data_IF_550748482734
#
_entry.id   IF_550748482734
#
_cell.length_a   1.000
_cell.length_b   1.000
_cell.length_c   1.000
_cell.angle_alpha   90.00
_cell.angle_beta   90.00
_cell.angle_gamma   90.00
#
_symmetry.space_group_name_H-M   'P 1'
#
loop_
_entity.id
_entity.type
_entity.pdbx_description
1 polymer ?
#
# COMPACT_ATOMS: atom_id res chain seq x y z
N UNK A 1 27.08 -6.41 15.79
CA UNK A 1 26.25 -6.06 15.73
C UNK A 1 25.70 -5.62 16.33
N UNK A 2 24.92 -4.43 16.51
CA UNK A 2 24.16 -3.34 17.56
C UNK A 2 22.46 -3.75 17.95
N UNK A 3 22.50 -3.88 19.13
CA UNK A 3 21.31 -4.76 19.48
C UNK A 3 20.66 -3.36 19.58
N UNK A 4 19.25 -3.36 18.77
CA UNK A 4 18.31 -2.63 19.09
C UNK A 4 17.59 -2.72 20.62
N UNK A 5 16.90 -1.91 20.80
CA UNK A 5 16.52 -1.28 22.24
C UNK A 5 15.29 -3.19 22.52
N UNK A 6 15.79 -3.34 23.78
CA UNK A 6 14.46 -4.05 23.82
C UNK A 6 13.08 -3.56 24.37
N UNK A 7 11.95 -4.13 24.29
CA UNK A 7 10.31 -3.10 24.38
C UNK A 7 10.90 -2.77 26.03
N UNK A 8 11.59 -3.58 26.83
CA UNK A 8 11.10 -2.83 28.16
C UNK A 8 12.36 -1.85 28.45
N UNK A 9 13.59 -1.94 27.77
CA UNK A 9 14.27 -0.63 27.72
C UNK A 9 13.40 0.20 26.77
N UNK A 10 12.75 0.28 26.08
CA UNK A 10 12.33 1.22 25.51
C UNK A 10 11.07 1.97 26.13
N UNK A 11 10.57 1.10 27.01
CA UNK A 11 9.56 1.72 27.58
C UNK A 11 9.97 2.35 28.89
N UNK A 12 10.93 2.15 29.91
CA UNK A 12 11.65 2.44 30.69
C UNK A 12 12.18 3.89 30.64
N UNK A 13 13.06 3.67 29.24
CA UNK A 13 13.70 4.99 29.00
C UNK A 13 12.38 6.10 28.47
N UNK A 14 11.54 5.93 28.06
CA UNK A 14 10.39 6.60 27.68
C UNK A 14 9.70 7.26 29.23
N UNK A 15 9.49 6.43 30.20
CA UNK A 15 9.09 7.03 31.42
C UNK A 15 9.61 7.55 31.96
N UNK A 16 11.45 7.44 31.35
CA UNK A 16 12.39 8.54 32.41
C UNK A 16 12.16 10.03 31.78
N UNK A 17 12.22 9.64 30.18
CA UNK A 17 12.41 11.00 29.74
C UNK A 17 11.20 11.96 29.55
N UNK A 18 10.11 11.38 30.08
CA UNK A 18 9.11 12.09 30.27
C UNK A 18 8.86 12.93 31.34
N UNK A 19 9.68 12.41 32.24
CA UNK A 19 9.64 13.02 33.76
C UNK A 19 10.23 14.15 33.43
N UNK A 20 11.65 13.58 32.76
CA UNK A 20 12.83 14.87 32.71
C UNK A 20 12.93 16.33 32.00
N UNK A 21 11.80 15.93 30.89
CA UNK A 21 12.05 17.07 29.53
C UNK A 21 10.04 17.59 29.83
N UNK A 22 10.32 18.70 29.63
CA UNK A 22 8.92 19.07 29.48
C UNK A 22 8.89 19.08 27.73
N UNK A 23 9.27 18.90 26.71
CA UNK A 23 9.68 19.06 25.51
C UNK A 23 8.13 18.64 25.16
N UNK A 24 7.45 19.39 24.07
CA UNK A 24 6.07 18.92 23.34
C UNK A 24 6.38 17.55 22.75
N UNK A 25 5.70 16.75 22.88
CA UNK A 25 5.50 15.46 22.11
C UNK A 25 5.25 15.33 20.79
N UNK A 26 5.68 15.62 20.00
CA UNK A 26 5.33 15.68 18.20
C UNK A 26 4.65 15.02 17.32
N UNK A 27 4.77 13.44 18.10
CA UNK A 27 3.53 12.31 17.86
C UNK A 27 3.69 11.38 19.19
N UNK A 28 2.57 11.38 19.43
CA UNK A 28 2.29 9.78 19.86
C UNK A 28 2.35 8.68 19.91
N UNK A 29 2.60 7.57 20.55
CA UNK A 29 3.08 5.88 20.53
C UNK A 29 1.67 5.76 19.84
N UNK A 30 0.40 6.28 19.94
CA UNK A 30 -0.70 5.83 19.73
C UNK A 30 -1.08 5.91 18.23
N UNK A 31 -0.37 7.23 18.00
CA UNK A 31 -0.90 7.73 16.48
C UNK A 31 0.52 6.82 15.88
N UNK A 32 1.73 6.72 15.97
CA UNK A 32 2.77 5.53 15.00
C UNK A 32 2.09 4.17 14.91
N UNK A 33 1.41 3.73 16.13
CA UNK A 33 0.95 2.47 15.80
C UNK A 33 -0.27 2.16 15.51
N UNK A 34 -1.08 3.54 14.94
CA UNK A 34 -2.19 3.53 14.12
C UNK A 34 -1.23 3.84 12.68
N UNK A 35 0.04 4.28 12.56
CA UNK A 35 0.10 4.65 10.94
C UNK A 35 0.99 3.35 10.59
N UNK A 36 1.44 2.14 11.94
CA UNK A 36 1.93 1.31 11.37
C UNK A 36 1.40 0.05 10.86
N UNK A 37 0.21 -0.06 11.66
CA UNK A 37 -1.30 -1.06 11.19
C UNK A 37 -1.63 -1.04 10.08
N UNK A 38 -1.86 0.66 9.55
CA UNK A 38 -2.77 1.35 8.52
C UNK A 38 -1.85 0.46 7.22
N UNK A 39 -0.20 0.88 7.19
CA UNK A 39 0.57 0.18 6.34
C UNK A 39 0.63 -1.16 6.29
N UNK A 40 0.30 -2.25 7.37
CA UNK A 40 0.38 -3.35 7.25
C UNK A 40 -0.75 -3.74 6.87
N UNK A 41 -2.55 -3.27 6.77
CA UNK A 41 -3.17 -3.52 6.38
C UNK A 41 -3.43 -3.18 4.81
N UNK A 42 -3.02 -2.22 4.53
CA UNK A 42 -2.42 -1.75 3.22
C UNK A 42 -2.02 -2.87 2.18
N UNK A 43 -0.92 -3.12 2.79
CA UNK A 43 -0.01 -4.33 2.05
C UNK A 43 -0.82 -5.37 2.00
N UNK A 44 -1.34 -5.93 2.74
CA UNK A 44 -1.78 -7.20 3.27
C UNK A 44 -3.22 -7.32 1.92
N UNK A 45 -4.05 -5.65 1.77
CA UNK A 45 -5.31 -6.03 0.97
C UNK A 45 -5.01 -5.59 -0.74
N UNK A 46 -3.29 -5.28 -0.70
CA UNK A 46 -3.37 -5.07 -2.05
C UNK A 46 -2.29 -6.50 -2.34
N UNK A 47 -1.96 -7.39 -2.08
CA UNK A 47 -1.77 -8.39 -1.93
C UNK A 47 -3.01 -9.51 -2.67
N UNK A 48 -3.82 -9.43 -1.83
CA UNK A 48 -5.15 -9.98 -1.73
C UNK A 48 -5.94 -9.66 -2.47
N UNK A 49 -5.91 -8.10 -3.32
CA UNK A 49 -6.54 -8.01 -4.58
C UNK A 49 -6.14 -8.70 -5.67
N UNK A 50 -4.73 -8.82 -5.64
CA UNK A 50 -3.81 -9.76 -7.00
C UNK A 50 -4.09 -11.15 -6.60
N UNK A 51 -4.14 -11.94 -5.83
CA UNK A 51 -4.46 -13.36 -5.73
C UNK A 51 -6.07 -13.71 -5.95
N UNK A 52 -6.68 -12.63 -5.60
CA UNK A 52 -8.36 -12.64 -5.79
C UNK A 52 -8.66 -12.15 -7.42
N UNK A 53 -8.13 -11.36 -7.76
CA UNK A 53 -7.97 -11.51 -9.40
C UNK A 53 -7.75 -12.31 -10.10
N UNK A 54 -6.60 -12.95 -9.93
CA UNK A 54 -6.60 -14.97 -10.33
C UNK A 54 -7.71 -15.45 -10.24
N UNK A 55 -8.36 -15.71 -9.39
CA UNK A 55 -9.14 -16.32 -8.99
C UNK A 55 -10.34 -16.09 -9.63
N UNK A 56 -10.96 -14.43 -9.66
CA UNK A 56 -12.01 -14.41 -10.49
C UNK A 56 -11.39 -14.39 -12.27
N UNK A 57 -10.64 -14.39 -12.53
CA UNK A 57 -10.08 -14.65 -13.98
C UNK A 57 -10.03 -16.07 -13.85
N UNK A 58 -9.80 -17.18 -13.45
CA UNK A 58 -10.54 -18.48 -13.71
C UNK A 58 -11.76 -18.76 -13.98
N UNK A 59 -12.67 -18.31 -12.97
CA UNK A 59 -14.22 -18.01 -13.08
C UNK A 59 -14.33 -17.62 -14.47
N UNK A 60 -13.68 -16.73 -15.04
CA UNK A 60 -14.14 -15.94 -16.43
C UNK A 60 -13.59 -17.02 -17.30
N UNK A 61 -12.63 -17.44 -17.55
CA UNK A 61 -11.88 -18.26 -18.39
C UNK A 61 -12.96 -19.84 -18.52
N UNK A 62 -13.02 -20.22 -17.43
CA UNK A 62 -14.16 -21.70 -17.57
C UNK A 62 -15.28 -21.04 -17.67
N UNK A 63 -16.03 -20.28 -17.63
CA UNK A 63 -17.75 -19.88 -17.79
C UNK A 63 -17.26 -19.30 -19.55
N UNK A 64 -16.51 -18.76 -20.04
CA UNK A 64 -16.31 -18.56 -21.57
C UNK A 64 -15.69 -19.62 -22.31
N UNK A 65 -14.78 -20.41 -21.99
CA UNK A 65 -14.32 -21.57 -22.74
C UNK A 65 -14.08 -23.38 -22.42
N UNK A 66 -14.96 -23.40 -21.36
CA UNK A 66 -14.25 -24.76 -20.53
C UNK A 66 -13.00 -24.86 -19.96
N UNK A 67 -13.42 -26.08 -19.97
CA UNK A 67 -11.69 -26.61 -18.82
C UNK A 67 -10.78 -27.01 -20.22
N UNK A 68 -11.55 -26.91 -21.02
CA UNK A 68 -10.72 -27.86 -22.55
C UNK A 68 -9.73 -26.75 -23.06
N UNK A 69 -10.09 -25.26 -22.56
CA UNK A 69 -9.44 -24.21 -23.20
C UNK A 69 -8.45 -23.50 -22.47
N UNK A 70 -8.70 -23.74 -21.34
CA UNK A 70 -7.68 -23.01 -20.17
C UNK A 70 -6.13 -23.86 -19.87
N UNK A 71 -5.42 -23.02 -19.46
CA UNK A 71 -4.35 -23.24 -19.09
C UNK A 71 -4.46 -24.46 -18.19
N UNK A 72 -2.93 -25.37 -18.35
CA UNK A 72 -2.64 -26.52 -17.65
C UNK A 72 -2.82 -26.20 -15.77
N UNK A 73 -1.97 -25.23 -15.55
CA UNK A 73 -1.71 -24.62 -14.35
C UNK A 73 -3.12 -23.72 -14.00
N UNK A 74 -4.00 -23.21 -14.57
CA UNK A 74 -5.24 -22.68 -14.12
C UNK A 74 -5.89 -24.14 -13.93
N UNK A 75 -6.06 -25.39 -14.77
CA UNK A 75 -6.61 -26.46 -14.39
C UNK A 75 -6.44 -27.04 -13.34
N UNK A 76 -5.20 -26.90 -13.14
CA UNK A 76 -4.65 -27.69 -11.79
C UNK A 76 -4.44 -26.92 -10.38
N UNK A 77 -4.79 -25.44 -10.94
CA UNK A 77 -5.33 -24.52 -9.25
C UNK A 77 -6.97 -25.50 -9.37
N UNK A 78 -7.84 -25.12 -10.12
CA UNK A 78 -9.08 -25.27 -10.32
C UNK A 78 -9.52 -26.64 -9.74
N UNK A 79 -8.57 -27.68 -9.87
CA UNK A 79 -9.04 -28.97 -9.84
C UNK A 79 -8.35 -29.11 -7.81
N UNK A 80 -7.20 -28.37 -7.46
CA UNK A 80 -6.51 -28.29 -5.95
C UNK A 80 -7.60 -27.78 -4.94
N UNK A 81 -7.90 -26.27 -5.44
CA UNK A 81 -8.28 -25.58 -4.38
C UNK A 81 -9.88 -25.81 -4.83
N UNK A 82 -10.35 -25.80 -5.44
CA UNK A 82 -11.98 -25.88 -6.01
C UNK A 82 -12.43 -27.36 -6.37
N UNK A 83 -12.09 -27.87 -5.99
CA UNK A 83 -12.36 -29.28 -6.27
C UNK A 83 -12.78 -29.64 -7.64
N UNK A 84 -12.28 -28.80 -8.44
CA UNK A 84 -13.43 -29.21 -10.34
C UNK A 84 -14.67 -28.62 -9.95
N UNK A 85 -14.94 -27.94 -9.07
CA UNK A 85 -16.57 -27.55 -8.83
C UNK A 85 -16.85 -25.97 -9.18
N UNK A 86 -17.85 -25.90 -10.11
CA UNK A 86 -17.56 -24.34 -10.83
C UNK A 86 -18.49 -23.52 -9.50
N UNK A 87 -19.55 -24.17 -8.91
CA UNK A 87 -20.19 -23.75 -7.76
C UNK A 87 -19.06 -23.13 -6.70
N UNK A 88 -18.41 -23.66 -6.36
CA UNK A 88 -17.21 -23.65 -5.62
C UNK A 88 -16.44 -22.73 -5.81
N UNK A 89 -16.49 -22.13 -6.77
CA UNK A 89 -15.20 -21.04 -7.14
C UNK A 89 -15.94 -19.88 -7.38
N UNK A 90 -17.40 -20.24 -8.22
CA UNK A 90 -18.21 -18.56 -7.60
C UNK A 90 -18.79 -18.25 -6.10
N UNK A 91 -18.87 -19.93 -5.26
CA UNK A 91 -18.63 -19.05 -3.49
C UNK A 91 -17.59 -18.35 -3.40
N UNK A 92 -16.83 -19.05 -3.99
CA UNK A 92 -15.01 -18.35 -3.23
C UNK A 92 -15.18 -16.46 -4.23
N UNK A 93 -15.79 -16.80 -5.13
CA UNK A 93 -15.30 -15.31 -6.02
C UNK A 93 -16.14 -14.54 -5.39
N UNK A 94 -17.59 -15.07 -4.63
CA UNK A 94 -18.40 -13.84 -3.74
C UNK A 94 -18.46 -13.63 -3.01
N UNK A 95 -17.55 -14.77 -1.31
CA UNK A 95 -16.60 -14.19 -0.47
C UNK A 95 -15.54 -13.12 -0.54
N UNK A 96 -14.72 -13.55 -2.11
CA UNK A 96 -13.82 -12.44 -2.31
C UNK A 96 -14.36 -11.14 -1.85
N UNK A 97 -15.52 -11.03 -3.00
CA UNK A 97 -15.69 -9.41 -2.71
C UNK A 97 -15.92 -8.82 -1.75
N UNK A 98 -16.75 -9.89 -0.74
CA UNK A 98 -17.10 -9.08 0.64
C UNK A 98 -16.44 -8.79 1.27
N UNK A 99 -14.79 -9.94 1.02
CA UNK A 99 -13.69 -9.42 1.89
C UNK A 99 -12.66 -8.42 1.31
N UNK A 100 -12.77 -8.36 0.14
CA UNK A 100 -12.28 -7.14 -0.24
C UNK A 100 -12.51 -5.49 0.21
N UNK A 101 -14.40 -5.55 0.15
CA UNK A 101 -14.56 -4.59 0.71
C UNK A 101 -14.90 -4.15 2.58
N UNK A 102 -14.95 -5.38 3.02
CA UNK A 102 -14.98 -5.41 4.41
C UNK A 102 -13.08 -4.49 5.00
N UNK A 103 -11.90 -5.08 4.34
CA UNK A 103 -10.92 -4.90 4.71
C UNK A 103 -10.40 -4.11 3.88
N UNK A 104 -11.12 -2.98 2.96
CA UNK A 104 -10.77 -1.65 2.62
C UNK A 104 -11.62 -0.73 3.43
N UNK A 105 -12.63 -1.12 3.59
CA UNK A 105 -13.45 -0.72 5.01
C UNK A 105 -12.56 -0.80 6.21
N UNK A 106 -11.98 -1.00 6.82
CA UNK A 106 -11.03 -1.42 8.11
C UNK A 106 -9.91 0.18 7.66
N UNK A 107 -9.38 -0.58 6.56
CA UNK A 107 -8.44 0.81 6.23
C UNK A 107 -9.02 1.94 6.16
N UNK A 108 -9.79 2.43 5.98
CA UNK A 108 -10.80 3.53 5.57
C UNK A 108 -10.75 4.18 7.09
N UNK A 109 -11.55 3.08 7.98
CA UNK A 109 -11.72 3.77 9.23
C UNK A 109 -10.51 3.87 9.88
N UNK A 110 -9.23 3.43 10.05
CA UNK A 110 -8.06 3.44 10.09
C UNK A 110 -7.08 4.86 10.05
N UNK A 111 -7.89 4.89 8.77
CA UNK A 111 -7.12 6.25 8.58
C UNK A 111 -8.14 7.55 8.98
N UNK A 112 -9.59 7.76 9.10
CA UNK A 112 -10.08 8.50 9.62
C UNK A 112 -9.74 8.69 11.23
N UNK A 113 -9.44 7.76 11.83
CA UNK A 113 -8.14 7.40 13.40
C UNK A 113 -7.38 8.40 13.36
N UNK A 114 -6.51 8.43 12.18
CA UNK A 114 -5.23 9.31 11.96
C UNK A 114 -5.79 10.69 11.28
N UNK A 115 -6.75 11.04 10.76
CA UNK A 115 -7.01 12.43 10.41
C UNK A 115 -6.65 12.30 8.79
N UNK A 116 -6.19 11.17 8.34
CA UNK A 116 -5.78 10.86 7.24
C UNK A 116 -6.76 10.79 6.53
N UNK A 117 -7.39 11.72 5.36
CA UNK A 117 -8.08 11.23 4.17
C UNK A 117 -7.87 10.74 3.17
N UNK A 118 -8.07 9.88 2.88
CA UNK A 118 -7.49 8.91 1.81
C UNK A 118 -8.14 8.90 0.12
N UNK A 119 -8.91 9.35 -0.04
CA UNK A 119 -9.83 9.45 -1.25
C UNK A 119 -10.90 10.49 -1.88
N UNK A 120 -10.77 11.90 -1.01
CA UNK A 120 -11.79 12.61 -1.25
C UNK A 120 -11.35 13.06 -3.11
N UNK A 121 -9.95 13.46 -3.47
CA UNK A 121 -9.61 13.16 -4.55
C UNK A 121 -9.81 12.66 -5.67
N UNK A 122 -9.56 11.40 -5.71
CA UNK A 122 -9.38 9.75 -5.92
C UNK A 122 -11.00 9.93 -6.82
N UNK A 123 -12.08 9.96 -6.10
CA UNK A 123 -13.37 10.27 -6.63
C UNK A 123 -13.14 11.02 -7.92
N UNK A 124 -13.01 12.22 -7.95
CA UNK A 124 -12.99 13.25 -8.94
C UNK A 124 -11.94 12.99 -10.22
N UNK A 125 -10.93 12.10 -9.69
CA UNK A 125 -9.92 11.62 -10.75
C UNK A 125 -10.28 10.40 -11.97
N UNK A 126 -11.48 9.51 -11.80
CA UNK A 126 -11.83 8.60 -12.22
C UNK A 126 -12.84 9.13 -13.38
N UNK A 127 -12.68 10.40 -14.43
CA UNK A 127 -13.15 10.56 -15.30
C UNK A 127 -14.51 9.69 -15.51
N UNK A 128 -15.37 9.46 -14.79
CA UNK A 128 -16.34 9.30 -15.00
C UNK A 128 -17.58 10.94 -14.44
N UNK A 129 -18.04 11.46 -15.03
CA UNK A 129 -18.63 12.83 -15.00
C UNK A 129 -19.95 12.41 -14.92
N UNK A 130 -20.98 12.75 -13.87
CA UNK A 130 -21.89 12.44 -13.54
C UNK A 130 -22.09 12.90 -11.99
N UNK A 131 -22.60 14.11 -12.20
CA UNK A 131 -23.30 14.75 -11.28
C UNK A 131 -22.90 15.27 -9.82
N UNK A 132 -21.89 14.50 -9.14
CA UNK A 132 -20.91 14.56 -7.94
C UNK A 132 -19.68 14.49 -7.94
N UNK A 133 -19.27 15.93 -8.54
CA UNK A 133 -17.85 16.26 -8.52
C UNK A 133 -17.61 17.34 -7.32
N UNK A 134 -16.89 16.54 -6.34
CA UNK A 134 -16.63 16.91 -5.12
C UNK A 134 -15.66 17.93 -4.94
N UNK A 135 -15.09 18.43 -6.12
CA UNK A 135 -14.34 19.41 -6.00
C UNK A 135 -14.20 20.88 -7.31
N UNK A 136 -14.15 21.77 -6.76
CA UNK A 136 -14.19 23.00 -7.90
C UNK A 136 -13.01 22.62 -9.07
N UNK A 137 -13.54 23.32 -10.12
CA UNK A 137 -12.17 23.47 -11.01
C UNK A 137 -10.72 23.77 -10.83
N UNK A 138 -10.47 24.51 -9.50
CA UNK A 138 -9.33 24.60 -9.20
C UNK A 138 -8.86 23.73 -7.91
N UNK A 139 -9.25 21.96 -8.14
CA UNK A 139 -8.89 21.41 -6.76
C UNK A 139 -9.16 21.43 -5.16
N UNK A 140 -10.32 22.58 -5.36
CA UNK A 140 -10.79 22.29 -3.66
C UNK A 140 -11.79 22.13 -3.57
N UNK A 141 -11.83 21.15 -2.45
CA UNK A 141 -13.68 20.57 -1.78
C UNK A 141 -14.54 21.19 -1.79
N UNK A 142 -15.19 20.96 -2.65
CA UNK A 142 -16.92 21.65 -2.45
C UNK A 142 -17.33 21.44 -1.18
N UNK A 143 -17.36 22.47 -0.22
CA UNK A 143 -17.24 22.13 1.63
C UNK A 143 -18.55 21.44 1.96
N UNK A 144 -19.38 21.13 1.21
CA UNK A 144 -20.94 20.54 1.32
C UNK A 144 -21.31 19.09 0.80
N UNK A 145 -20.13 18.20 -0.02
CA UNK A 145 -20.94 17.24 -0.08
C UNK A 145 -20.75 16.49 0.51
N UNK A 146 -21.75 15.57 0.70
CA UNK A 146 -21.44 14.52 1.76
C UNK A 146 -20.95 13.08 0.47
N UNK A 147 -19.63 12.70 0.81
CA UNK A 147 -18.57 11.39 1.12
C UNK A 147 -19.90 10.18 0.52
N UNK A 148 -19.91 9.60 -0.50
CA UNK A 148 -20.58 8.49 -0.56
C UNK A 148 -19.53 7.60 -0.34
N UNK A 149 -19.45 7.00 0.52
CA UNK A 149 -18.45 6.07 1.21
C UNK A 149 -18.36 4.83 0.33
N UNK A 150 -19.82 4.42 -0.24
CA UNK A 150 -19.75 3.09 -0.93
C UNK A 150 -19.17 3.79 -2.18
N UNK A 151 -19.62 4.70 -3.43
CA UNK A 151 -18.58 5.01 -4.07
C UNK A 151 -17.00 4.90 -4.32
N UNK A 152 -16.71 5.84 -3.18
CA UNK A 152 -14.99 5.36 -3.05
C UNK A 152 -14.50 4.32 -2.62
N UNK A 153 -15.26 3.04 -1.57
CA UNK A 153 -14.58 1.38 -2.04
C UNK A 153 -15.02 1.16 -3.56
N UNK A 154 -15.64 1.70 -3.98
CA UNK A 154 -16.32 0.77 -5.28
C UNK A 154 -15.27 1.18 -6.35
N UNK A 155 -14.45 2.69 -6.40
CA UNK A 155 -13.67 3.12 -7.27
C UNK A 155 -12.06 2.59 -6.95
N UNK A 156 -11.98 2.28 -6.09
CA UNK A 156 -10.44 1.81 -5.33
C UNK A 156 -10.70 0.70 -5.57
N UNK A 157 -11.50 -0.09 -5.25
CA UNK A 157 -11.67 -1.87 -5.59
C UNK A 157 -11.72 -2.40 -7.25
N UNK A 158 -11.78 -0.81 -7.97
CA UNK A 158 -12.27 -0.79 -9.46
C UNK A 158 -10.38 -0.71 -10.14
N UNK A 159 -9.74 0.48 -9.61
CA UNK A 159 -8.64 0.76 -10.16
C UNK A 159 -7.21 -0.03 -9.76
N UNK A 160 -7.88 -1.13 -8.76
CA UNK A 160 -6.52 -2.31 -7.71
C UNK A 160 -7.64 -3.96 -8.66
N UNK A 161 -8.85 -3.58 -9.41
CA UNK A 161 -8.91 -4.75 -9.84
C UNK A 161 -8.59 -4.59 -11.56
N UNK A 162 -8.11 -5.97 -11.78
CA UNK A 162 -8.19 -6.40 -12.96
C UNK A 162 -9.27 -5.83 -14.54
N UNK A 163 -10.20 -5.07 -14.04
CA UNK A 163 -11.13 -4.60 -14.73
C UNK A 163 -10.58 -3.17 -15.12
N UNK A 164 -9.24 -2.57 -14.41
CA UNK A 164 -9.04 -1.22 -14.97
C UNK A 164 -7.86 -1.50 -15.62
N UNK A 165 -6.89 -0.50 -16.82
CA UNK A 165 -6.15 -0.63 -17.63
C UNK A 165 -4.80 -0.38 -16.47
N UNK A 166 -3.94 -1.03 -16.95
CA UNK A 166 -3.02 -1.05 -15.47
C UNK A 166 -2.92 -1.45 -14.31
N UNK A 167 -4.15 -2.63 -14.03
CA UNK A 167 -4.25 -2.55 -12.44
C UNK A 167 -2.89 -3.44 -12.16
N UNK A 168 -2.47 -4.12 -12.81
CA UNK A 168 -1.31 -5.12 -12.98
C UNK A 168 0.32 -4.16 -11.93
N UNK A 169 0.54 -3.15 -12.99
CA UNK A 169 1.25 -2.51 -12.68
C UNK A 169 0.79 -1.74 -11.70
N UNK A 170 -0.06 -0.97 -11.49
CA UNK A 170 -0.87 0.02 -10.05
C UNK A 170 -0.43 -0.57 -8.87
N UNK A 171 -1.11 -2.12 -8.89
CA UNK A 171 -0.85 -2.91 -7.39
C UNK A 171 1.06 -3.36 -7.26
N UNK A 172 1.69 -3.40 -8.25
CA UNK A 172 2.92 -3.44 -8.22
C UNK A 172 3.97 -2.07 -7.56
N UNK A 173 3.48 -1.36 -8.12
CA UNK A 173 4.00 0.61 -7.66
C UNK A 173 3.39 0.78 -6.10
N UNK A 174 2.07 0.33 -5.90
CA UNK A 174 1.63 0.48 -4.79
C UNK A 174 2.58 -1.02 -3.28
N UNK A 175 1.91 -1.77 -3.92
CA UNK A 175 3.31 -2.46 -2.99
C UNK A 175 4.57 -2.00 -3.23
N UNK A 176 5.36 -1.55 -4.03
CA UNK A 176 6.77 -1.19 -3.56
C UNK A 176 7.13 -0.30 -2.85
N UNK A 177 5.88 1.02 -2.89
CA UNK A 177 5.89 2.01 -1.87
C UNK A 177 5.78 1.63 -0.21
N UNK A 178 4.74 0.70 -0.71
CA UNK A 178 4.37 0.33 1.12
C UNK A 178 5.20 -0.79 1.81
N UNK A 179 5.83 -1.58 0.80
CA UNK A 179 6.38 -2.20 0.96
C UNK A 179 8.29 -1.61 1.74
N UNK A 180 8.57 -0.90 0.79
CA UNK A 180 9.61 0.29 1.59
C UNK A 180 9.55 0.90 2.73
N UNK A 181 8.25 1.08 2.89
CA UNK A 181 7.86 2.29 4.35
C UNK A 181 7.94 1.10 5.14
N UNK A 182 7.08 -0.26 5.21
CA UNK A 182 7.16 -1.32 6.36
C UNK A 182 8.76 -1.89 6.58
N UNK A 183 9.29 -1.98 5.35
CA UNK A 183 11.20 -2.49 5.66
C UNK A 183 11.56 -1.66 6.66
N UNK A 184 11.70 -0.08 6.27
CA UNK A 184 11.84 0.69 6.93
C UNK A 184 11.54 0.69 8.49
N UNK A 185 10.56 0.86 8.77
CA UNK A 185 9.68 0.19 10.04
C UNK A 185 10.46 -0.58 10.80
N UNK A 186 10.67 -2.07 10.24
CA UNK A 186 11.01 -2.72 11.16
C UNK A 186 12.61 -3.41 10.88
N UNK A 187 12.95 -2.37 9.99
CA UNK A 187 14.80 -2.17 10.20
C UNK A 187 14.93 -1.45 11.56
N UNK A 188 13.94 -0.93 12.82
CA UNK A 188 14.37 -0.49 13.81
C UNK A 188 14.39 -0.89 14.49
N UNK A 189 14.03 -2.36 14.58
CA UNK A 189 14.30 -3.62 15.50
C UNK A 189 15.16 -5.00 14.79
N UNK A 190 15.24 -4.65 13.76
CA UNK A 190 15.98 -5.56 12.57
C UNK A 190 17.18 -4.92 11.77
N UNK A 191 18.01 -4.06 12.29
CA UNK A 191 19.28 -3.36 11.21
C UNK A 191 19.22 -4.05 9.72
N UNK A 192 19.21 -5.47 9.70
CA UNK A 192 20.58 -6.27 9.05
C UNK A 192 18.89 -6.73 7.60
N UNK A 193 17.49 -6.08 8.33
CA UNK A 193 16.42 -6.97 7.41
C UNK A 193 16.70 -5.91 5.97
N UNK A 194 17.09 -7.30 5.37
CA UNK A 194 17.01 -6.82 3.51
C UNK A 194 15.97 -7.03 3.27
N UNK A 195 14.83 -6.42 2.96
CA UNK A 195 13.76 -6.51 1.87
C UNK A 195 13.49 -6.93 0.55
N UNK A 196 14.66 -6.16 0.24
CA UNK A 196 14.76 -6.46 -1.58
C UNK A 196 15.20 -7.66 -2.23
N UNK A 197 15.58 -9.10 -1.15
CA UNK A 197 15.53 -9.93 -1.35
C UNK A 197 14.61 -11.14 -0.87
N UNK A 198 13.57 -10.52 -0.31
CA UNK A 198 12.14 -11.25 0.18
C UNK A 198 10.59 -10.27 -0.29
N UNK A 199 10.44 -11.50 -0.83
CA UNK A 199 8.90 -11.01 -1.52
C UNK A 199 7.74 -10.95 0.19
N UNK A 200 7.14 -9.40 0.49
CA UNK A 200 6.55 -9.29 1.81
C UNK A 200 5.15 -9.63 1.42
N UNK A 201 4.90 -10.66 1.47
CA UNK A 201 3.35 -11.33 1.31
C UNK A 201 2.67 -11.43 2.57
N UNK A 202 1.90 -11.98 2.51
CA UNK A 202 0.56 -11.74 3.72
C UNK A 202 1.33 -12.86 5.09
N UNK A 203 1.86 -13.94 4.47
CA UNK A 203 2.69 -14.85 5.13
C UNK A 203 3.86 -14.27 5.95
N UNK A 204 4.66 -13.92 5.37
CA UNK A 204 5.98 -12.97 5.55
C UNK A 204 5.38 -11.69 6.43
N UNK A 205 4.18 -10.48 6.37
CA UNK A 205 3.72 -9.93 7.30
C UNK A 205 3.40 -10.17 8.11
N UNK A 206 2.73 -11.47 8.70
CA UNK A 206 2.30 -12.04 10.39
C UNK A 206 3.51 -12.50 11.06
N UNK A 207 4.55 -13.04 10.29
CA UNK A 207 5.84 -13.51 10.83
C UNK A 207 6.08 -12.10 11.47
N UNK A 208 6.36 -10.80 10.73
CA UNK A 208 7.20 -9.84 11.06
C UNK A 208 6.53 -8.74 12.32
N UNK A 209 5.23 -8.37 11.56
CA UNK A 209 4.53 -7.56 12.14
C UNK A 209 3.92 -8.11 13.28
N UNK A 210 3.99 -8.77 14.02
CA UNK A 210 3.05 -9.35 15.41
C UNK A 210 3.26 -8.00 16.45
N UNK A 211 1.95 -7.97 16.90
CA UNK A 211 1.41 -7.26 18.23
C UNK A 211 3.08 -6.95 18.95
N UNK A 212 3.42 -7.98 19.36
CA UNK A 212 4.62 -7.37 19.92
C UNK A 212 5.84 -6.88 19.39
N UNK A 213 5.80 -7.09 17.89
CA UNK A 213 7.01 -5.99 17.48
C UNK A 213 6.28 -4.77 16.60
N UNK A 214 5.22 -4.41 16.76
CA UNK A 214 4.26 -3.27 16.36
C UNK A 214 4.61 -2.73 17.32
N UNK A 215 4.37 -3.31 18.68
CA UNK A 215 4.40 -2.07 20.33
C UNK A 215 6.21 -1.78 19.88
N UNK A 216 6.83 -2.53 20.08
CA UNK A 216 8.54 -2.20 19.87
C UNK A 216 8.90 -1.28 19.14
N UNK A 217 8.58 -1.48 17.32
CA UNK A 217 9.03 -0.55 16.52
C UNK A 217 7.90 0.90 16.88
N UNK A 218 7.11 0.86 17.56
CA UNK A 218 6.27 2.29 17.78
C UNK A 218 7.12 2.93 18.80
N UNK A 219 7.25 2.06 20.00
CA UNK A 219 8.22 2.62 21.34
C UNK A 219 9.36 3.56 20.50
N UNK A 220 10.22 2.83 20.15
CA UNK A 220 11.72 3.17 19.82
C UNK A 220 11.28 4.52 18.49
N UNK A 221 10.62 4.59 17.39
CA UNK A 221 10.08 5.15 16.35
C UNK A 221 10.06 6.55 17.52
N UNK A 222 9.09 6.26 18.15
CA UNK A 222 8.62 7.76 19.68
C UNK A 222 9.73 8.40 20.13
N UNK A 223 10.95 7.23 20.70
CA UNK A 223 11.94 7.36 21.52
C UNK A 223 12.51 8.65 20.50
N UNK A 224 12.81 8.01 19.43
CA UNK A 224 13.87 8.65 18.79
C UNK A 224 13.38 9.72 18.13
N UNK A 225 12.48 9.91 17.26
CA UNK A 225 11.60 10.69 16.58
C UNK A 225 11.86 12.54 17.69
N UNK A 226 11.17 12.00 18.90
CA UNK A 226 10.93 12.69 20.05
C UNK A 226 11.66 13.29 20.67
N UNK A 227 13.33 12.63 21.59
CA UNK A 227 14.36 12.44 22.03
C UNK A 227 15.57 12.39 20.47
N UNK A 228 15.73 13.34 19.81
CA UNK A 228 16.69 13.44 18.91
C UNK A 228 17.91 12.77 19.57
N UNK A 229 18.40 13.73 20.76
CA UNK A 229 19.35 13.28 21.39
C UNK A 229 19.73 11.97 21.36
N UNK A 230 18.96 11.20 21.42
CA UNK A 230 19.08 9.52 21.72
C UNK A 230 19.39 9.03 20.44
N UNK A 231 19.55 9.41 19.57
CA UNK A 231 19.73 8.94 18.05
C UNK A 231 20.96 9.25 17.57
N UNK A 232 21.89 8.06 17.01
CA UNK A 232 23.07 7.96 16.35
C UNK A 232 23.34 8.60 15.06
N UNK A 233 24.41 9.35 14.94
CA UNK A 233 24.54 9.51 13.51
C UNK A 233 24.03 9.20 12.60
N UNK A 234 24.59 8.02 12.61
CA UNK A 234 24.02 6.73 11.24
C UNK A 234 22.19 6.70 11.08
N UNK A 235 21.90 7.03 12.02
CA UNK A 235 20.22 6.69 12.51
C UNK A 235 19.61 7.96 12.21
N UNK A 236 20.09 9.02 11.69
CA UNK A 236 19.42 10.48 11.09
C UNK A 236 18.66 10.24 10.74
N UNK A 237 19.40 9.54 9.01
CA UNK A 237 18.73 9.21 7.74
C UNK A 237 17.92 8.54 7.85
N UNK A 238 17.38 7.57 8.52
CA UNK A 238 16.42 6.56 8.68
C UNK A 238 15.10 7.17 9.35
N UNK A 239 15.12 8.14 10.52
CA UNK A 239 14.84 8.36 11.43
C UNK A 239 13.73 9.87 10.44
N UNK A 240 14.60 10.99 9.46
CA UNK A 240 14.42 11.68 9.16
C UNK A 240 12.68 11.11 8.38
N UNK A 241 13.30 9.86 7.46
CA UNK A 241 12.66 9.22 6.28
C UNK A 241 11.43 8.71 7.10
N UNK A 242 11.65 7.76 8.33
CA UNK A 242 10.43 7.32 9.37
C UNK A 242 9.30 8.66 9.34
N UNK A 243 9.78 9.66 10.18
CA UNK A 243 9.27 10.89 10.49
C UNK A 243 7.93 11.36 9.23
N UNK A 244 9.23 11.68 8.22
CA UNK A 244 8.58 12.31 6.69
C UNK A 244 7.34 11.35 6.78
N UNK A 245 7.12 9.89 6.85
CA UNK A 245 6.22 8.96 6.28
C UNK A 245 5.07 9.00 7.56
N UNK A 246 5.57 8.91 8.64
CA UNK A 246 4.74 9.39 9.91
C UNK A 246 3.57 10.46 9.87
N UNK A 247 4.59 11.62 9.22
CA UNK A 247 3.39 12.81 9.38
C UNK A 247 2.74 12.89 7.78
N UNK A 248 3.28 12.29 6.66
CA UNK A 248 2.57 12.43 5.28
C UNK A 248 2.44 10.70 4.87
N UNK A 249 1.16 10.12 5.76
CA UNK A 249 0.65 9.03 5.62
C UNK A 249 1.07 9.09 4.58
N UNK A 250 1.23 7.57 3.84
CA UNK A 250 0.66 7.21 1.91
C UNK A 250 -0.52 7.07 2.09
N UNK A 251 -1.69 7.92 1.00
CA UNK A 251 -2.72 7.48 0.90
C UNK A 251 -2.64 7.08 -0.41
N UNK A 252 -3.89 6.33 -0.90
CA UNK A 252 -4.51 5.78 -2.26
C UNK A 252 -4.45 6.73 -3.23
N UNK A 253 -4.87 7.97 -2.78
CA UNK A 253 -4.26 9.30 -3.86
C UNK A 253 -2.69 9.48 -3.98
N UNK A 254 -2.10 9.43 -3.25
CA UNK A 254 -0.78 9.33 -3.57
C UNK A 254 -0.13 8.34 -4.00
N UNK A 255 -0.75 7.02 -4.00
CA UNK A 255 -0.07 5.88 -4.83
C UNK A 255 -0.47 6.41 -6.54
N UNK A 256 -1.93 6.41 -6.39
CA UNK A 256 -2.12 6.81 -7.71
C UNK A 256 -1.19 7.91 -8.86
N UNK A 257 -1.12 9.01 -7.95
CA UNK A 257 -0.23 10.29 -8.42
C UNK A 257 0.95 9.82 -8.58
N UNK A 258 1.69 9.07 -7.70
CA UNK A 258 3.29 8.58 -8.33
C UNK A 258 3.19 7.25 -9.64
N UNK A 259 1.85 7.02 -9.62
CA UNK A 259 1.71 5.80 -10.73
C UNK A 259 1.22 6.42 -11.63
N UNK A 260 1.00 7.63 -12.14
CA UNK A 260 0.33 8.40 -13.11
C UNK A 260 1.82 9.12 -13.65
N UNK A 261 2.65 9.68 -12.67
CA UNK A 261 3.83 10.36 -13.25
C UNK A 261 4.77 9.44 -13.74
N UNK A 262 5.19 7.93 -13.05
CA UNK A 262 5.58 6.73 -13.69
C UNK A 262 5.55 6.75 -14.78
N UNK A 263 3.97 6.26 -15.18
CA UNK A 263 3.58 5.98 -16.51
C UNK A 263 3.90 7.01 -17.16
N UNK A 264 3.45 8.17 -16.96
CA UNK A 264 4.01 9.45 -17.91
C UNK A 264 5.20 9.26 -18.14
N UNK A 265 6.51 9.09 -17.38
CA UNK A 265 7.57 9.05 -17.50
C UNK A 265 8.10 7.76 -18.28
N UNK A 266 7.36 6.61 -18.30
CA UNK A 266 8.46 5.73 -19.33
C UNK A 266 7.38 5.97 -20.15
N UNK A 267 6.18 6.75 -20.91
CA UNK A 267 5.59 6.39 -22.39
C UNK A 267 6.57 8.02 -22.92
N UNK A 268 7.11 8.86 -22.36
CA UNK A 268 8.10 9.63 -22.51
C UNK A 268 9.50 8.92 -23.04
N UNK A 269 10.03 8.31 -22.41
CA UNK A 269 11.27 7.60 -22.46
C UNK A 269 11.12 6.54 -23.62
N UNK A 270 9.61 6.18 -24.05
CA UNK A 270 9.85 5.28 -25.03
C UNK A 270 9.66 6.46 -26.33
N UNK A 271 8.93 7.33 -26.39
CA UNK A 271 8.42 8.01 -27.17
C UNK A 271 9.94 8.84 -27.66
N UNK A 272 10.82 8.87 -26.45
CA UNK A 272 12.22 9.31 -26.87
C UNK A 272 13.07 8.16 -27.91
N UNK A 273 12.51 7.03 -27.29
CA UNK A 273 13.73 6.07 -28.02
C UNK A 273 13.16 5.67 -29.12
N UNK A 274 11.91 6.06 -29.32
CA UNK A 274 11.39 5.47 -30.87
C UNK A 274 11.76 6.59 -31.90
N UNK A 275 11.74 8.29 -31.54
CA UNK A 275 12.25 9.46 -32.20
C UNK A 275 13.66 9.13 -32.67
N UNK A 276 14.80 8.44 -31.59
CA UNK A 276 16.19 8.76 -31.74
C UNK A 276 16.33 7.68 -32.65
N UNK A 277 15.24 6.11 -32.52
CA UNK A 277 15.75 5.49 -33.60
C UNK A 277 15.37 5.53 -35.18
N UNK A 278 14.43 6.32 -34.72
CA UNK A 278 14.28 6.89 -36.48
C UNK A 278 14.98 7.98 -37.08
N UNK A 279 15.72 8.68 -36.14
CA UNK A 279 16.46 9.63 -36.77
C UNK A 279 18.34 8.82 -36.85
N UNK A 280 18.03 7.83 -36.06
CA UNK A 280 19.18 7.12 -36.56
C UNK A 280 19.27 6.15 -37.94
N UNK A 281 18.17 5.75 -38.42
CA UNK A 281 17.75 5.55 -39.63
C UNK A 281 17.53 6.20 -41.03
N UNK A 282 17.46 7.42 -40.57
CA UNK A 282 17.51 8.25 -41.40
C UNK A 282 19.23 9.26 -41.75
N UNK A 283 20.40 8.62 -40.90
CA UNK A 283 21.45 9.35 -41.32
C UNK A 283 21.78 8.27 -42.50
N UNK A 284 22.20 8.69 -43.38
CA UNK A 284 23.25 8.06 -44.61
C UNK A 284 24.76 7.45 -44.21
N UNK A 285 24.58 6.41 -44.24
CA UNK A 285 26.68 5.78 -44.02
C UNK A 285 27.00 6.88 -45.41
N UNK A 286 27.42 7.60 -44.66
CA UNK A 286 29.45 8.27 -45.09
C UNK A 286 30.29 6.89 -45.51
#
# INVERSE_FOLDING_TARGET
MKKAYTKDEAKELIARKAKESDKLVKYSIVYIKRVIRYYIRLMSWLYQMGKNTSTRYLLESLKRCGEEKISTKQLETYRKYYDGDLKTLEAKVQEIKESEIRDLNDILKCSSKMNVQQYLDLVDSSGRAGENNLFDKKGRSKTDTKVNLYYVQKTICTFYSKRALSARERRKEARNLIKDTLSKFYSVIDPDFDSSTKEMDTELLNKIFTDENVDRIADIIFLKINYFELQEVEEYVLYDWIERRIEKVITFRFIEDVFLDNKAKMQAAQKAKMLAAQKAKIQPAC
#
